data_IF_997792765144
#
_entry.id   IF_997792765144
#
_cell.length_a   1.000
_cell.length_b   1.000
_cell.length_c   1.000
_cell.angle_alpha   90.00
_cell.angle_beta   90.00
_cell.angle_gamma   90.00
#
_symmetry.space_group_name_H-M   'P 1'
#
loop_
_entity.id
_entity.type
_entity.pdbx_description
1 polymer ?
#
# COMPACT_ATOMS: atom_id res chain seq x y z
N UNK A 1 -40.25 -58.36 -5.59
CA UNK A 1 -38.53 -58.67 -6.29
C UNK A 1 -39.06 -60.13 -6.28
N UNK A 2 -38.42 -60.46 -7.72
CA UNK A 2 -38.81 -62.09 -7.56
C UNK A 2 -37.62 -62.51 -7.58
N UNK A 3 -37.06 -64.02 -7.18
CA UNK A 3 -35.85 -64.63 -7.24
C UNK A 3 -34.75 -64.66 -8.21
N UNK A 4 -35.36 -64.42 -9.34
CA UNK A 4 -34.79 -64.39 -10.67
C UNK A 4 -33.57 -63.23 -11.06
N UNK A 5 -34.63 -61.82 -10.36
CA UNK A 5 -34.14 -60.44 -10.64
C UNK A 5 -33.17 -60.44 -9.39
N UNK A 6 -33.13 -61.25 -8.10
CA UNK A 6 -32.50 -61.05 -7.08
C UNK A 6 -31.25 -62.25 -7.27
N UNK A 7 -31.25 -62.69 -8.27
CA UNK A 7 -29.91 -63.67 -8.59
C UNK A 7 -29.03 -62.63 -9.37
N UNK A 8 -30.03 -62.17 -10.74
CA UNK A 8 -29.38 -61.07 -11.56
C UNK A 8 -28.51 -60.15 -11.14
N UNK A 9 -29.01 -59.62 -10.16
CA UNK A 9 -28.52 -58.38 -9.14
C UNK A 9 -27.03 -58.82 -8.34
N UNK A 10 -26.76 -59.68 -7.77
CA UNK A 10 -26.10 -60.17 -7.84
C UNK A 10 -25.12 -60.68 -8.37
N UNK A 11 -25.11 -61.38 -9.34
CA UNK A 11 -24.24 -61.94 -10.51
C UNK A 11 -23.53 -60.57 -11.42
N UNK A 12 -24.34 -59.25 -11.36
CA UNK A 12 -23.73 -57.75 -11.50
C UNK A 12 -23.15 -57.39 -10.87
N UNK A 13 -23.30 -57.68 -9.29
CA UNK A 13 -22.56 -57.00 -8.66
C UNK A 13 -21.38 -57.83 -8.23
N UNK A 14 -21.24 -59.48 -8.73
CA UNK A 14 -19.98 -60.22 -8.46
C UNK A 14 -18.73 -59.37 -9.93
N UNK A 15 -19.57 -59.54 -10.89
CA UNK A 15 -18.78 -58.89 -12.37
C UNK A 15 -18.13 -57.51 -11.97
N UNK A 16 -19.03 -56.61 -11.09
CA UNK A 16 -18.46 -55.25 -11.05
C UNK A 16 -17.30 -55.25 -10.20
N UNK A 17 -17.50 -56.43 -8.68
CA UNK A 17 -16.65 -56.25 -7.82
C UNK A 17 -15.28 -56.98 -8.51
N UNK A 18 -15.14 -57.82 -9.36
CA UNK A 18 -14.13 -58.69 -10.40
C UNK A 18 -13.86 -57.37 -11.21
N UNK A 19 -14.53 -56.41 -11.98
CA UNK A 19 -13.85 -55.35 -12.30
C UNK A 19 -13.84 -53.78 -11.81
N UNK A 20 -13.99 -53.74 -10.28
CA UNK A 20 -13.45 -52.42 -9.24
C UNK A 20 -11.97 -52.50 -9.24
N UNK A 21 -11.54 -51.51 -9.37
CA UNK A 21 -9.88 -51.11 -8.66
C UNK A 21 -9.89 -51.24 -7.13
N UNK A 22 -8.84 -51.65 -6.79
CA UNK A 22 -8.77 -51.27 -4.91
C UNK A 22 -8.92 -50.53 -4.46
N UNK A 23 -9.44 -50.58 -3.06
CA UNK A 23 -9.35 -49.03 -2.76
C UNK A 23 -7.64 -48.73 -2.38
N UNK A 24 -6.96 -49.24 -1.46
CA UNK A 24 -5.62 -49.50 -1.09
C UNK A 24 -4.88 -49.90 -2.23
N UNK A 25 -3.48 -49.86 -2.97
CA UNK A 25 -3.04 -48.97 -3.29
C UNK A 25 -4.32 -47.52 -4.25
N UNK A 26 -4.65 -48.27 -4.96
CA UNK A 26 -5.18 -47.38 -6.48
C UNK A 26 -5.61 -46.38 -6.16
N UNK A 27 -7.04 -46.09 -5.30
CA UNK A 27 -7.62 -45.11 -4.98
C UNK A 27 -7.29 -43.95 -4.61
N UNK A 28 -6.16 -43.99 -3.06
CA UNK A 28 -5.58 -43.22 -2.53
C UNK A 28 -4.31 -42.78 -3.22
N UNK A 29 -3.71 -43.45 -4.23
CA UNK A 29 -2.47 -42.25 -5.11
C UNK A 29 -3.24 -41.68 -5.69
N UNK A 30 -4.60 -42.26 -6.44
CA UNK A 30 -5.33 -40.98 -7.19
C UNK A 30 -5.84 -39.77 -6.30
N UNK A 31 -6.19 -39.95 -5.00
CA UNK A 31 -6.70 -38.96 -4.38
C UNK A 31 -5.11 -38.41 -3.78
N UNK A 32 -4.35 -38.49 -3.86
CA UNK A 32 -3.17 -38.00 -3.23
C UNK A 32 -2.68 -37.31 -4.37
N UNK A 33 -2.73 -37.42 -5.92
CA UNK A 33 -2.45 -36.47 -7.18
C UNK A 33 -3.09 -35.54 -7.10
N UNK A 34 -4.65 -35.56 -7.01
CA UNK A 34 -5.78 -34.77 -7.57
C UNK A 34 -5.41 -33.62 -5.76
N UNK A 35 -5.88 -34.01 -4.97
CA UNK A 35 -5.28 -33.22 -3.56
C UNK A 35 -3.46 -32.27 -3.81
N UNK A 36 -2.91 -33.04 -3.93
CA UNK A 36 -1.63 -32.23 -4.67
C UNK A 36 -1.83 -31.34 -5.42
N UNK A 37 -2.46 -31.83 -6.70
CA UNK A 37 -2.92 -31.11 -7.50
C UNK A 37 -3.28 -29.33 -7.30
N UNK A 38 -4.59 -29.81 -6.89
CA UNK A 38 -5.10 -28.73 -5.92
C UNK A 38 -4.50 -27.58 -5.46
N UNK A 39 -3.70 -28.51 -3.94
CA UNK A 39 -3.10 -27.59 -3.55
C UNK A 39 -2.11 -27.00 -4.03
N UNK A 40 -1.25 -27.36 -5.11
CA UNK A 40 -0.51 -26.48 -5.87
C UNK A 40 -0.98 -25.37 -6.74
N UNK A 41 -2.07 -25.57 -7.49
CA UNK A 41 -3.19 -24.54 -7.59
C UNK A 41 -3.51 -23.74 -6.71
N UNK A 42 -4.29 -23.45 -5.66
CA UNK A 42 -4.11 -23.08 -4.62
C UNK A 42 -2.90 -22.06 -4.42
N UNK A 43 -1.67 -22.78 -3.87
CA UNK A 43 -0.65 -21.94 -4.06
C UNK A 43 -0.26 -21.41 -5.12
N UNK A 44 -0.42 -21.52 -6.02
CA UNK A 44 -0.10 -21.01 -7.40
C UNK A 44 -1.32 -19.52 -7.37
N UNK A 45 -2.62 -19.63 -7.02
CA UNK A 45 -3.37 -18.58 -6.91
C UNK A 45 -2.87 -17.28 -6.11
N UNK A 46 -2.44 -17.93 -4.78
CA UNK A 46 -2.16 -17.40 -4.06
C UNK A 46 -1.13 -16.52 -4.12
N UNK A 47 -0.17 -16.73 -4.23
CA UNK A 47 1.15 -16.52 -5.17
C UNK A 47 1.51 -15.30 -6.36
N UNK A 48 0.68 -15.60 -7.47
CA UNK A 48 0.57 -14.43 -8.23
C UNK A 48 -0.98 -13.92 -8.43
N UNK A 49 -2.14 -14.23 -7.66
CA UNK A 49 -3.21 -13.35 -8.14
C UNK A 49 -3.04 -12.81 -6.51
N UNK A 50 -2.25 -13.57 -5.32
CA UNK A 50 -2.55 -12.63 -4.50
C UNK A 50 -4.04 -12.98 -3.33
N UNK A 51 -4.56 -12.30 -2.50
CA UNK A 51 -5.72 -11.71 -1.92
C UNK A 51 -6.07 -10.66 -1.89
N UNK A 52 -7.18 -10.55 -1.78
CA UNK A 52 -7.80 -8.80 -2.10
C UNK A 52 -7.69 -8.39 -0.77
N UNK A 53 -6.99 -7.42 -0.37
CA UNK A 53 -7.14 -6.88 0.78
C UNK A 53 -8.31 -5.54 1.24
N UNK A 54 -8.72 -5.74 2.07
CA UNK A 54 -9.55 -4.70 2.60
C UNK A 54 -8.89 -3.93 3.73
N UNK A 55 -9.33 -2.50 3.69
CA UNK A 55 -9.11 -1.47 4.67
C UNK A 55 -9.26 -1.62 5.96
N UNK A 56 -8.84 -1.66 6.39
CA UNK A 56 -8.89 -1.79 8.43
C UNK A 56 -9.80 -1.48 8.90
N UNK A 57 -10.79 -1.65 9.50
CA UNK A 57 -12.32 -1.55 9.96
C UNK A 57 -11.95 -0.55 10.86
N UNK A 58 -12.69 0.79 9.80
CA UNK A 58 -13.39 2.31 10.64
C UNK A 58 -14.43 2.40 11.24
N UNK A 59 -14.51 2.02 12.25
CA UNK A 59 -16.26 3.09 12.50
C UNK A 59 -16.87 3.88 12.27
N UNK A 60 -16.32 4.87 11.87
CA UNK A 60 -16.46 5.81 11.32
C UNK A 60 -15.83 6.25 10.07
N UNK A 61 -16.17 5.13 9.27
CA UNK A 61 -15.97 5.20 7.97
C UNK A 61 -17.57 4.91 7.31
N UNK A 62 -18.04 5.85 7.28
CA UNK A 62 -19.77 5.80 6.90
C UNK A 62 -19.54 5.37 4.95
N UNK A 63 -19.09 5.79 4.19
CA UNK A 63 -18.53 5.35 2.57
C UNK A 63 -17.84 4.20 2.48
N UNK A 64 -17.79 3.64 3.45
CA UNK A 64 -17.26 1.81 3.40
C UNK A 64 -18.50 1.07 2.37
N UNK A 65 -18.77 0.62 1.84
CA UNK A 65 -19.78 -0.51 1.27
C UNK A 65 -19.41 -1.93 1.97
N UNK A 66 -19.88 -2.86 2.93
CA UNK A 66 -19.93 -3.93 3.43
C UNK A 66 -20.16 -4.82 2.12
N UNK A 67 -19.49 -5.36 1.50
CA UNK A 67 -19.48 -6.26 0.09
C UNK A 67 -19.56 -7.69 0.75
N UNK A 68 -20.65 -8.52 0.59
CA UNK A 68 -20.65 -10.23 0.95
C UNK A 68 -19.34 -10.78 0.18
N UNK A 69 -18.86 -12.25 0.70
CA UNK A 69 -17.84 -12.99 -0.35
C UNK A 69 -18.34 -13.38 -1.25
N UNK A 70 -18.09 -13.72 -2.21
CA UNK A 70 -18.07 -14.12 -3.48
C UNK A 70 -19.26 -14.98 -3.52
N UNK A 71 -19.55 -16.39 -2.44
CA UNK A 71 -20.10 -17.14 -2.51
C UNK A 71 -21.36 -17.18 -1.84
N UNK A 72 -21.39 -15.84 -1.30
CA UNK A 72 -23.08 -14.83 -0.20
C UNK A 72 -23.43 -14.13 -1.39
N UNK A 73 -22.50 -13.60 -2.72
CA UNK A 73 -23.04 -12.73 -3.54
C UNK A 73 -24.37 -12.75 -4.33
N UNK A 74 -25.06 -14.14 -4.72
CA UNK A 74 -26.26 -14.34 -5.54
C UNK A 74 -27.36 -14.43 -4.02
N UNK A 75 -26.80 -14.53 -2.67
CA UNK A 75 -27.62 -14.44 -1.66
C UNK A 75 -28.42 -13.06 -1.19
N UNK A 76 -27.36 -12.18 -1.35
CA UNK A 76 -27.57 -10.60 -1.55
C UNK A 76 -28.32 -9.77 -2.37
N UNK A 77 -27.84 -10.34 -3.95
CA UNK A 77 -28.55 -10.01 -4.47
C UNK A 77 -29.92 -10.55 -4.60
N UNK A 78 -30.14 -11.68 -4.38
CA UNK A 78 -31.63 -12.26 -4.12
C UNK A 78 -32.50 -11.31 -2.87
N UNK A 79 -32.00 -10.11 -2.12
CA UNK A 79 -32.23 -9.51 -1.02
C UNK A 79 -32.92 -8.00 -1.44
N UNK A 80 -32.36 -7.77 -2.56
CA UNK A 80 -32.40 -6.49 -3.06
C UNK A 80 -33.94 -6.37 -3.95
N UNK A 81 -34.84 -8.20 -3.51
CA UNK A 81 -35.75 -8.12 -4.19
C UNK A 81 -36.80 -8.44 -2.98
N UNK A 82 -36.19 -8.56 -1.56
CA UNK A 82 -37.18 -8.25 -0.48
C UNK A 82 -37.04 -7.30 0.26
N UNK A 83 -37.09 -6.16 0.32
CA UNK A 83 -37.15 -4.77 1.01
C UNK A 83 -38.11 -4.85 2.23
N UNK A 84 -37.67 -4.49 3.25
CA UNK A 84 -38.01 -3.57 4.47
C UNK A 84 -38.50 -5.32 5.29
N UNK A 85 -39.65 -5.25 5.35
CA UNK A 85 -40.48 -6.69 6.81
C UNK A 85 -40.40 -7.74 5.60
N UNK A 86 -40.11 -7.98 4.40
CA UNK A 86 -39.98 -9.16 3.90
C UNK A 86 -38.59 -9.74 3.99
N UNK A 87 -37.63 -9.15 4.70
CA UNK A 87 -36.22 -9.38 4.59
C UNK A 87 -35.82 -11.21 5.11
N UNK A 88 -36.52 -10.77 6.16
CA UNK A 88 -36.50 -12.31 6.42
C UNK A 88 -37.03 -13.93 6.00
N UNK A 89 -37.81 -13.44 4.97
CA UNK A 89 -38.28 -14.16 4.33
C UNK A 89 -36.92 -14.48 2.86
N UNK A 90 -36.55 -13.68 2.78
CA UNK A 90 -35.42 -13.92 1.71
C UNK A 90 -34.22 -14.71 2.37
N UNK A 91 -33.83 -14.03 3.68
CA UNK A 91 -32.55 -14.46 4.30
C UNK A 91 -32.43 -16.00 4.99
N UNK A 92 -34.13 -15.83 5.68
CA UNK A 92 -33.92 -17.02 6.51
C UNK A 92 -34.54 -18.16 6.21
N UNK A 93 -36.36 -17.87 5.75
CA UNK A 93 -36.62 -19.07 5.11
C UNK A 93 -36.77 -19.71 3.68
N UNK A 94 -36.41 -19.07 2.37
CA UNK A 94 -35.91 -19.02 1.13
C UNK A 94 -34.62 -20.12 1.77
N UNK A 95 -33.70 -19.65 2.06
CA UNK A 95 -32.45 -20.96 2.54
C UNK A 95 -32.88 -22.38 3.04
N UNK A 96 -33.57 -21.84 4.03
CA UNK A 96 -33.89 -22.84 4.88
C UNK A 96 -34.64 -23.86 4.74
N UNK A 97 -35.47 -23.10 3.34
CA UNK A 97 -36.74 -24.27 2.86
C UNK A 97 -35.81 -25.01 1.71
N UNK A 98 -35.03 -24.43 1.13
CA UNK A 98 -34.06 -25.05 0.12
C UNK A 98 -33.41 -26.15 1.10
N UNK A 99 -32.39 -25.68 1.95
CA UNK A 99 -32.40 -26.81 2.52
C UNK A 99 -33.12 -28.15 3.25
N UNK A 100 -34.17 -27.41 3.89
CA UNK A 100 -35.21 -28.65 4.27
C UNK A 100 -35.13 -29.58 2.88
N UNK A 101 -35.53 -28.81 1.67
CA UNK A 101 -35.95 -29.67 0.65
C UNK A 101 -34.69 -30.85 -0.06
N UNK A 102 -33.64 -30.51 0.32
CA UNK A 102 -32.13 -31.31 0.20
C UNK A 102 -32.27 -32.32 1.32
N UNK A 103 -32.56 -31.98 2.17
CA UNK A 103 -32.87 -33.15 3.23
C UNK A 103 -33.52 -33.93 3.18
N UNK A 104 -34.96 -33.51 2.97
CA UNK A 104 -36.02 -34.66 2.01
C UNK A 104 -36.28 -35.10 1.15
N UNK A 105 -35.08 -34.65 0.03
CA UNK A 105 -34.81 -35.33 -1.16
C UNK A 105 -34.90 -36.67 -1.39
N UNK A 106 -34.04 -37.56 -0.24
CA UNK A 106 -34.13 -38.84 -0.59
C UNK A 106 -35.39 -39.49 -0.08
N UNK A 107 -36.60 -38.86 0.60
CA UNK A 107 -37.71 -39.09 0.61
C UNK A 107 -38.67 -38.62 -0.72
N UNK A 108 -38.68 -38.09 -1.23
CA UNK A 108 -39.32 -37.16 -2.01
C UNK A 108 -38.74 -37.78 -3.28
N UNK A 109 -37.20 -37.79 -4.03
CA UNK A 109 -37.37 -38.90 -5.21
C UNK A 109 -36.89 -39.99 -4.76
N UNK A 110 -38.25 -40.84 -4.75
CA UNK A 110 -38.62 -42.30 -5.07
C UNK A 110 -38.04 -42.94 -6.28
N UNK A 111 -37.27 -42.47 -7.44
CA UNK A 111 -36.65 -42.68 -8.17
C UNK A 111 -35.93 -44.66 -7.91
N UNK A 112 -36.48 -45.70 -8.64
CA UNK A 112 -35.73 -46.86 -8.26
C UNK A 112 -34.23 -46.86 -9.17
N UNK A 113 -33.66 -45.47 -10.27
CA UNK A 113 -32.77 -45.44 -10.54
C UNK A 113 -31.82 -44.65 -9.98
N UNK A 114 -30.37 -44.93 -9.45
CA UNK A 114 -29.47 -43.86 -8.78
C UNK A 114 -28.69 -43.40 -9.94
N UNK A 115 -28.42 -43.72 -10.98
CA UNK A 115 -27.33 -42.78 -12.00
C UNK A 115 -27.76 -41.87 -12.54
N UNK A 116 -27.65 -40.39 -12.71
CA UNK A 116 -27.25 -39.53 -12.98
C UNK A 116 -28.36 -39.05 -14.17
N UNK A 117 -28.11 -40.34 -14.71
CA UNK A 117 -28.78 -39.88 -16.55
C UNK A 117 -30.21 -40.30 -16.46
N UNK A 118 -30.68 -41.19 -15.85
CA UNK A 118 -31.87 -41.50 -15.25
C UNK A 118 -32.87 -40.59 -14.31
N UNK A 119 -32.34 -39.54 -13.77
CA UNK A 119 -33.15 -39.14 -12.64
C UNK A 119 -33.20 -37.42 -12.95
N UNK A 120 -33.51 -37.62 -14.71
CA UNK A 120 -33.45 -35.92 -15.22
C UNK A 120 -34.35 -35.28 -14.45
N UNK A 121 -36.02 -35.52 -14.34
CA UNK A 121 -36.39 -33.85 -12.85
C UNK A 121 -35.54 -34.29 -12.30
N UNK A 122 -35.14 -34.54 -11.05
CA UNK A 122 -33.83 -34.37 -10.28
C UNK A 122 -33.18 -33.18 -10.31
N UNK A 123 -32.55 -34.00 -11.43
CA UNK A 123 -31.37 -32.65 -11.93
C UNK A 123 -31.20 -31.92 -13.24
N UNK A 124 -32.61 -32.13 -13.50
CA UNK A 124 -33.40 -30.55 -14.30
C UNK A 124 -33.56 -29.33 -13.12
N UNK A 125 -33.88 -29.91 -11.94
CA UNK A 125 -34.33 -29.02 -10.98
C UNK A 125 -33.21 -28.43 -9.88
N UNK A 126 -32.43 -29.30 -9.53
CA UNK A 126 -31.06 -28.88 -9.47
C UNK A 126 -29.97 -28.07 -10.32
N UNK A 127 -30.43 -28.16 -11.38
CA UNK A 127 -29.55 -27.47 -12.47
C UNK A 127 -30.37 -26.35 -12.79
N UNK A 128 -31.37 -25.96 -12.38
CA UNK A 128 -32.17 -24.59 -12.73
C UNK A 128 -31.91 -23.74 -11.58
N UNK A 129 -31.68 -24.44 -9.98
CA UNK A 129 -31.39 -23.75 -8.68
C UNK A 129 -29.46 -23.55 -9.02
N UNK A 130 -28.78 -24.16 -9.78
CA UNK A 130 -27.32 -23.39 -10.04
C UNK A 130 -26.84 -22.63 -10.97
N UNK A 131 -27.75 -22.22 -11.83
CA UNK A 131 -28.25 -21.44 -12.78
C UNK A 131 -28.73 -19.98 -12.37
N UNK A 132 -29.25 -19.93 -11.76
CA UNK A 132 -30.19 -19.01 -10.57
C UNK A 132 -29.41 -18.51 -9.75
N UNK A 133 -28.34 -19.62 -8.80
CA UNK A 133 -27.36 -18.58 -8.27
C UNK A 133 -26.30 -18.05 -9.35
N UNK A 134 -26.18 -18.83 -10.03
CA UNK A 134 -24.61 -17.71 -10.91
C UNK A 134 -25.34 -16.78 -11.90
N UNK A 135 -26.42 -16.87 -11.99
CA UNK A 135 -27.17 -15.24 -12.55
C UNK A 135 -27.37 -14.28 -11.79
N UNK A 136 -28.10 -14.57 -10.39
CA UNK A 136 -27.98 -13.52 -9.34
C UNK A 136 -26.44 -13.19 -9.17
N UNK A 137 -25.75 -14.21 -8.80
CA UNK A 137 -24.25 -13.66 -8.59
C UNK A 137 -23.63 -12.86 -9.52
N UNK A 138 -24.19 -13.04 -11.41
CA UNK A 138 -23.64 -12.35 -12.18
C UNK A 138 -24.41 -10.83 -12.05
N UNK A 139 -25.24 -10.47 -11.73
CA UNK A 139 -26.29 -10.06 -11.54
C UNK A 139 -25.48 -9.33 -10.62
N UNK A 140 -25.05 -9.63 -9.28
CA UNK A 140 -24.52 -8.84 -7.96
C UNK A 140 -23.58 -7.94 -8.58
N UNK A 141 -22.45 -8.48 -9.19
CA UNK A 141 -21.33 -8.49 -9.41
C UNK A 141 -21.56 -6.90 -10.94
N UNK A 142 -22.75 -7.08 -11.66
CA UNK A 142 -22.73 -6.28 -12.58
C UNK A 142 -23.69 -4.72 -11.96
N UNK A 143 -24.29 -5.07 -10.89
CA UNK A 143 -24.99 -3.53 -10.12
C UNK A 143 -24.23 -3.17 -9.35
N UNK A 144 -23.29 -3.96 -8.49
CA UNK A 144 -22.54 -3.35 -7.47
C UNK A 144 -21.53 -2.44 -8.00
N UNK A 145 -21.48 -1.03 -7.16
CA UNK A 145 -21.00 -0.26 -7.88
C UNK A 145 -19.29 -1.04 -7.51
N UNK A 146 -18.19 -0.31 -7.97
CA UNK A 146 -16.97 -0.78 -7.62
C UNK A 146 -17.09 0.77 -5.80
N UNK A 147 -16.12 -0.14 -5.31
CA UNK A 147 -15.85 0.59 -4.15
C UNK A 147 -14.83 1.09 -4.65
N UNK A 148 -14.85 2.55 -4.49
CA UNK A 148 -14.02 3.75 -4.38
C UNK A 148 -13.01 2.79 -3.34
N UNK A 149 -11.43 2.62 -3.98
CA UNK A 149 -10.47 1.61 -3.17
C UNK A 149 -10.30 2.60 -1.98
N UNK A 150 -10.80 2.39 -0.66
CA UNK A 150 -10.55 3.99 0.53
C UNK A 150 -9.17 3.15 0.81
N UNK A 151 -8.27 3.69 0.23
CA UNK A 151 -6.90 3.35 0.87
C UNK A 151 -6.04 2.64 -0.14
N UNK A 152 -4.69 3.16 -0.39
CA UNK A 152 -4.51 2.26 -1.19
C UNK A 152 -3.60 0.78 0.38
N UNK A 153 -3.90 -0.06 -0.44
CA UNK A 153 -3.73 -1.18 0.95
C UNK A 153 -2.50 -1.99 0.80
N UNK A 154 -1.45 -1.22 1.89
CA UNK A 154 -0.11 -1.63 1.37
C UNK A 154 0.16 -3.25 2.43
N UNK A 155 0.17 -3.92 1.35
CA UNK A 155 0.49 -5.41 1.35
C UNK A 155 2.09 -5.37 2.30
N UNK A 156 3.06 -4.70 1.34
CA UNK A 156 4.44 -4.80 2.18
C UNK A 156 5.09 -3.46 2.94
N UNK A 157 5.95 -3.76 3.82
CA UNK A 157 6.53 -2.48 4.47
C UNK A 157 6.85 -2.10 3.46
N UNK A 158 7.67 -1.97 2.27
CA UNK A 158 7.97 -0.74 1.46
C UNK A 158 6.22 -0.17 0.99
N UNK A 159 5.31 -1.01 0.58
CA UNK A 159 4.22 -0.05 0.11
C UNK A 159 3.73 0.99 1.46
N UNK A 160 3.72 0.55 2.84
CA UNK A 160 3.06 1.09 3.59
C UNK A 160 3.94 2.51 4.09
N UNK A 161 5.57 2.76 3.84
CA UNK A 161 5.92 3.54 4.02
C UNK A 161 5.70 4.82 2.80
N UNK A 162 5.94 4.37 1.53
CA UNK A 162 5.62 5.02 0.43
C UNK A 162 4.25 5.76 0.55
N UNK A 163 3.09 4.91 1.19
CA UNK A 163 1.67 5.75 1.29
C UNK A 163 1.61 6.39 2.70
N UNK A 164 2.55 6.17 3.51
CA UNK A 164 2.79 7.13 4.52
C UNK A 164 3.69 8.06 4.44
N UNK A 165 4.44 8.54 3.51
CA UNK A 165 5.23 9.49 2.93
C UNK A 165 3.93 10.51 1.87
N UNK A 166 3.50 10.06 1.13
CA UNK A 166 2.02 10.87 0.15
C UNK A 166 1.55 11.53 1.34
N UNK A 167 0.40 10.76 2.20
CA UNK A 167 -0.70 11.38 3.41
C UNK A 167 0.37 11.74 4.32
N UNK A 168 1.65 12.01 4.71
CA UNK A 168 2.29 13.11 5.67
C UNK A 168 2.85 14.23 4.29
N UNK A 169 3.10 14.15 3.56
CA UNK A 169 3.10 15.14 2.72
C UNK A 169 2.20 16.29 2.38
N UNK A 170 1.03 15.37 2.67
CA UNK A 170 -0.31 16.08 1.85
C UNK A 170 -0.98 17.06 3.08
N UNK A 171 -0.44 15.87 4.58
CA UNK A 171 -1.07 16.83 5.85
C UNK A 171 -0.78 17.23 6.53
N UNK A 172 0.62 16.13 6.90
CA UNK A 172 1.80 17.14 8.10
C UNK A 172 2.58 18.18 8.14
N UNK A 173 3.44 17.86 6.70
CA UNK A 173 4.67 18.67 5.85
C UNK A 173 3.99 20.43 6.51
N UNK A 174 3.21 20.95 6.32
CA UNK A 174 3.04 22.47 6.76
C UNK A 174 3.00 22.89 7.79
N UNK A 175 2.94 21.83 8.84
CA UNK A 175 3.27 22.20 9.92
C UNK A 175 4.22 21.76 10.88
N UNK A 176 4.84 20.51 10.03
CA UNK A 176 6.04 20.09 10.82
C UNK A 176 7.44 19.81 10.17
N UNK A 177 7.20 20.31 8.48
CA UNK A 177 8.26 20.29 7.80
C UNK A 177 8.00 18.86 7.34
N UNK A 178 8.98 19.09 5.90
CA UNK A 178 9.14 17.86 5.50
C UNK A 178 10.16 16.85 6.23
N UNK A 179 10.56 16.71 6.98
CA UNK A 179 11.45 15.72 7.45
C UNK A 179 10.93 15.80 9.23
N UNK A 180 10.16 15.99 9.45
CA UNK A 180 9.51 16.15 10.78
C UNK A 180 10.22 17.36 11.91
N UNK A 181 11.32 18.50 11.12
CA UNK A 181 12.30 19.10 11.66
C UNK A 181 11.70 20.41 12.00
N UNK A 182 10.01 20.63 11.72
CA UNK A 182 10.16 22.16 12.03
C UNK A 182 10.15 22.58 13.34
N UNK A 183 11.10 23.60 13.85
CA UNK A 183 10.46 24.52 15.29
C UNK A 183 9.78 25.46 15.76
N UNK A 184 9.45 25.98 14.43
CA UNK A 184 8.51 27.46 14.11
C UNK A 184 7.74 26.94 13.25
N UNK A 185 6.37 27.18 13.24
CA UNK A 185 5.37 26.83 12.34
C UNK A 185 4.90 28.33 11.60
N UNK A 186 5.71 28.95 10.01
CA UNK A 186 5.89 30.04 8.70
C UNK A 186 4.51 29.41 8.54
N UNK A 187 3.85 30.66 7.38
CA UNK A 187 3.19 30.18 6.53
C UNK A 187 1.22 29.27 6.98
N UNK A 188 1.37 29.16 8.14
CA UNK A 188 0.08 28.69 8.27
C UNK A 188 -1.15 29.73 8.82
N UNK A 189 -2.15 29.72 8.26
CA UNK A 189 -3.14 30.65 9.24
C UNK A 189 -3.81 30.42 10.32
N UNK A 190 -3.52 30.83 11.44
CA UNK A 190 -3.61 30.86 12.60
C UNK A 190 -2.50 29.85 14.10
N UNK A 191 -1.58 29.67 13.18
CA UNK A 191 -0.58 28.90 13.60
C UNK A 191 0.36 29.33 13.38
N UNK A 192 1.03 30.82 12.80
CA UNK A 192 1.91 31.28 12.67
C UNK A 192 2.53 32.21 13.71
N UNK A 193 4.34 31.86 14.06
CA UNK A 193 5.28 31.83 14.76
C UNK A 193 4.83 31.22 15.73
N UNK A 194 4.29 30.44 16.27
CA UNK A 194 3.80 28.54 16.77
C UNK A 194 4.97 27.81 17.23
N UNK A 195 5.59 28.05 18.30
CA UNK A 195 6.92 26.62 18.67
C UNK A 195 6.77 26.08 19.11
N UNK A 196 7.13 25.05 18.16
CA UNK A 196 6.63 23.22 18.40
C UNK A 196 8.47 22.55 18.64
N UNK A 197 8.18 21.22 19.20
CA UNK A 197 9.26 20.21 19.05
C UNK A 197 9.31 19.68 17.66
N UNK A 198 10.33 19.47 17.26
CA UNK A 198 10.62 18.70 16.00
C UNK A 198 10.16 17.14 16.41
N UNK A 199 9.44 16.96 15.92
CA UNK A 199 8.86 15.52 15.86
C UNK A 199 9.75 14.18 15.59
N UNK A 200 11.00 14.52 14.38
CA UNK A 200 11.34 13.78 14.01
C UNK A 200 12.81 13.94 15.37
N UNK A 201 12.81 13.76 16.15
CA UNK A 201 13.62 14.30 17.26
C UNK A 201 13.95 12.52 18.06
N UNK A 202 15.49 12.42 18.04
CA UNK A 202 15.29 11.21 18.95
C UNK A 202 14.45 11.07 20.06
N UNK A 203 14.79 12.28 21.34
CA UNK A 203 13.76 12.00 21.95
C UNK A 203 12.23 11.58 22.22
N UNK A 204 11.29 12.42 20.74
CA UNK A 204 10.03 11.25 20.16
C UNK A 204 10.14 10.21 19.57
N UNK A 205 11.45 9.97 18.90
CA UNK A 205 10.98 8.58 18.26
C UNK A 205 11.62 7.35 19.27
N UNK A 206 12.52 8.00 20.43
CA UNK A 206 12.65 6.83 21.18
C UNK A 206 11.84 6.17 22.70
N UNK A 207 10.69 7.85 22.93
CA UNK A 207 10.06 7.32 24.12
C UNK A 207 8.42 7.36 23.78
N UNK A 208 7.89 7.77 22.37
CA UNK A 208 6.41 7.46 22.07
C UNK A 208 6.51 5.83 21.71
N UNK A 209 5.38 5.58 21.82
CA UNK A 209 5.26 4.02 21.00
C UNK A 209 4.02 4.28 19.94
N UNK A 210 4.40 2.99 18.74
CA UNK A 210 3.50 3.64 17.51
C UNK A 210 1.82 3.43 17.82
N UNK A 211 1.27 3.02 18.83
CA UNK A 211 0.10 3.65 19.78
C UNK A 211 0.07 4.95 19.95
N UNK A 212 0.86 5.29 20.69
CA UNK A 212 0.82 6.76 21.46
C UNK A 212 1.11 7.67 20.12
N UNK A 213 2.42 7.43 19.06
CA UNK A 213 1.87 7.94 17.41
C UNK A 213 0.89 8.06 16.61
N UNK A 214 -0.06 6.86 16.69
CA UNK A 214 -0.79 6.61 15.92
C UNK A 214 -1.98 7.60 17.25
N UNK A 215 -2.33 7.18 18.25
CA UNK A 215 -2.99 8.11 18.78
C UNK A 215 -3.37 9.71 18.90
N UNK A 216 -2.05 10.24 18.81
CA UNK A 216 -1.48 11.43 18.71
C UNK A 216 -2.42 12.03 17.56
N UNK A 217 -1.82 11.32 16.48
CA UNK A 217 -2.18 11.69 14.65
C UNK A 217 -3.78 11.94 14.65
N UNK A 218 -4.67 10.79 15.41
CA UNK A 218 -5.84 10.40 15.40
C UNK A 218 -6.29 11.62 16.36
N UNK A 219 -6.31 11.70 17.11
CA UNK A 219 -6.94 12.57 18.33
C UNK A 219 -6.57 13.61 18.14
N UNK A 220 -5.54 14.23 17.78
CA UNK A 220 -4.15 15.71 17.45
C UNK A 220 -4.24 15.77 19.38
N UNK A 221 -3.66 17.23 19.47
CA UNK A 221 -3.33 17.52 20.85
C UNK A 221 -3.70 19.18 21.13
N UNK A 222 -5.20 19.26 22.03
CA UNK A 222 -5.72 20.54 21.70
C UNK A 222 -4.58 21.33 22.31
N UNK A 223 -3.91 20.79 23.32
CA UNK A 223 -2.98 21.90 24.00
C UNK A 223 -1.77 22.13 23.11
N UNK A 224 -1.52 21.61 22.27
CA UNK A 224 -0.20 21.83 21.75
C UNK A 224 -1.17 22.22 19.68
N UNK A 225 -2.31 22.78 20.32
CA UNK A 225 -3.18 23.29 18.83
C UNK A 225 -2.27 22.47 17.45
N UNK A 226 -2.42 20.80 17.45
CA UNK A 226 -2.87 20.21 17.05
C UNK A 226 -3.77 19.82 16.72
N UNK A 227 -4.63 19.72 15.54
CA UNK A 227 -5.47 19.26 15.17
C UNK A 227 -5.95 17.48 15.21
N UNK A 228 -7.26 16.83 15.16
CA UNK A 228 -7.28 15.58 14.69
C UNK A 228 -7.36 15.37 13.66
N UNK A 229 -6.54 14.60 13.30
CA UNK A 229 -6.69 13.71 11.85
C UNK A 229 -6.89 13.12 11.64
N UNK A 230 -7.07 11.59 12.83
CA UNK A 230 -8.44 11.48 12.55
C UNK A 230 -9.95 11.28 12.18
N UNK A 231 -10.48 10.84 10.88
CA UNK A 231 -11.90 10.85 10.62
C UNK A 231 -12.89 10.80 11.31
N UNK A 232 -12.63 9.70 12.29
CA UNK A 232 -13.56 9.83 13.85
C UNK A 232 -13.93 11.22 14.23
N UNK A 233 -12.78 12.09 14.44
CA UNK A 233 -12.31 12.84 15.12
C UNK A 233 -12.26 14.64 14.62
N UNK A 234 -12.88 14.64 12.85
CA UNK A 234 -13.22 15.75 12.15
C UNK A 234 -12.13 15.77 11.17
N UNK A 235 -11.22 15.02 11.25
CA UNK A 235 -10.56 14.77 10.12
C UNK A 235 -10.66 14.26 8.78
N UNK A 236 -9.51 13.84 8.62
CA UNK A 236 -9.89 12.95 6.65
C UNK A 236 -8.76 11.65 6.68
N UNK A 237 -8.18 11.23 7.66
CA UNK A 237 -7.52 10.29 7.72
C UNK A 237 -8.08 9.01 8.48
N UNK A 238 -8.17 7.69 7.92
CA UNK A 238 -8.62 5.96 8.34
C UNK A 238 -7.64 5.76 9.12
N UNK A 239 -8.10 4.28 9.99
CA UNK A 239 -6.69 4.00 10.93
C UNK A 239 -5.60 3.20 9.79
N UNK A 240 -5.75 2.65 8.92
CA UNK A 240 -4.51 2.06 7.68
C UNK A 240 -3.84 3.26 7.33
N UNK A 241 -4.05 4.35 7.32
CA UNK A 241 -3.56 5.76 6.70
C UNK A 241 -3.07 6.54 7.56
N UNK A 242 -3.10 6.50 8.94
CA UNK A 242 -2.59 7.22 10.12
C UNK A 242 -1.30 6.22 10.12
N UNK A 243 -2.01 4.36 10.32
CA UNK A 243 -0.48 3.69 10.83
C UNK A 243 0.38 2.96 9.44
N UNK A 244 0.39 3.78 8.40
CA UNK A 244 1.26 4.04 7.38
C UNK A 244 2.34 5.29 7.22
N UNK A 245 1.36 6.58 8.19
CA UNK A 245 2.29 7.50 8.41
C UNK A 245 3.06 7.72 9.37
N UNK A 246 2.88 6.56 10.40
CA UNK A 246 3.53 5.82 11.63
C UNK A 246 4.55 5.19 11.30
N UNK A 247 4.55 4.79 10.20
CA UNK A 247 5.71 3.71 9.70
C UNK A 247 6.31 4.82 8.97
N UNK A 248 6.16 5.23 8.18
CA UNK A 248 7.21 6.22 7.30
C UNK A 248 7.91 7.01 8.78
N UNK A 249 7.20 7.86 9.46
CA UNK A 249 7.69 8.23 10.38
C UNK A 249 9.16 7.18 11.28
N UNK A 250 8.46 6.02 11.66
CA UNK A 250 9.88 5.25 11.77
C UNK A 250 10.71 5.07 11.06
N UNK A 251 10.34 4.06 10.14
CA UNK A 251 11.67 3.97 9.00
C UNK A 251 12.09 5.24 8.70
N UNK A 252 12.04 6.25 8.68
CA UNK A 252 12.99 7.91 7.85
C UNK A 252 13.52 8.31 9.14
N UNK A 253 13.03 8.12 10.30
CA UNK A 253 13.54 8.94 11.57
C UNK A 253 14.28 8.40 12.47
N UNK A 254 13.74 7.06 13.04
CA UNK A 254 14.11 6.19 14.25
C UNK A 254 15.13 5.31 13.62
N UNK A 255 16.56 5.58 13.78
CA UNK A 255 17.88 5.29 13.89
C UNK A 255 18.12 3.46 14.10
N UNK A 256 16.97 2.91 15.19
CA UNK A 256 16.82 1.87 15.49
C UNK A 256 16.16 0.92 14.53
N UNK A 257 15.50 1.34 13.85
CA UNK A 257 14.60 0.69 12.33
C UNK A 257 15.35 0.38 11.41
N UNK A 258 15.98 -0.95 10.70
CA UNK A 258 16.35 -1.36 9.77
C UNK A 258 15.35 -1.74 8.97
N UNK A 259 15.68 -0.57 7.44
CA UNK A 259 14.87 -0.83 6.09
C UNK A 259 15.31 -2.40 5.91
N UNK A 260 14.20 -2.84 5.51
CA UNK A 260 14.65 -3.74 3.97
C UNK A 260 15.40 -3.07 2.98
N UNK A 261 16.29 -4.28 2.26
CA UNK A 261 17.26 -3.58 1.37
C UNK A 261 16.03 -3.18 0.30
N UNK A 262 14.76 -3.88 0.08
CA UNK A 262 13.86 -3.56 -1.12
C UNK A 262 13.28 -2.18 -0.59
N UNK A 263 13.18 -1.39 0.69
CA UNK A 263 12.61 -0.61 0.71
C UNK A 263 12.78 0.75 1.35
N UNK A 264 14.41 0.76 1.27
CA UNK A 264 16.03 1.82 1.26
C UNK A 264 15.26 2.16 -0.17
N UNK A 265 15.23 1.98 -1.25
CA UNK A 265 15.09 2.08 -2.78
C UNK A 265 13.78 2.42 -2.94
N UNK A 266 13.02 1.92 -2.23
CA UNK A 266 11.14 2.95 -2.42
C UNK A 266 10.96 3.85 -1.71
N UNK A 267 11.57 4.44 -0.49
CA UNK A 267 11.63 5.20 0.18
C UNK A 267 12.08 6.48 0.64
N UNK A 268 13.19 6.26 -0.42
CA UNK A 268 14.02 7.28 -0.37
C UNK A 268 14.16 8.16 -1.88
N UNK A 269 14.18 9.66 -2.16
CA UNK A 269 14.70 10.11 -3.33
C UNK A 269 16.03 8.63 -4.19
N UNK A 270 15.65 8.47 -5.10
CA UNK A 270 16.85 7.61 -5.83
C UNK A 270 18.01 8.30 -5.52
N UNK A 271 19.01 7.86 -5.09
CA UNK A 271 20.66 8.79 -5.17
C UNK A 271 21.13 8.73 -7.01
N UNK A 272 21.16 9.82 -6.90
CA UNK A 272 21.92 9.55 -8.30
C UNK A 272 23.54 9.30 -8.72
N UNK A 273 23.39 8.44 -9.50
CA UNK A 273 24.69 7.73 -10.21
C UNK A 273 25.26 9.88 -10.45
N UNK A 274 26.68 9.00 -10.28
CA UNK A 274 27.63 10.74 -10.79
C UNK A 274 27.32 11.33 -11.75
N UNK A 275 27.34 10.00 -13.40
CA UNK A 275 27.24 10.56 -14.90
C UNK A 275 25.73 10.11 -15.13
N UNK A 276 24.72 10.11 -14.01
CA UNK A 276 23.37 9.82 -14.67
C UNK A 276 22.56 11.10 -14.59
N UNK A 277 21.89 10.30 -15.89
CA UNK A 277 20.55 12.13 -16.00
C UNK A 277 19.68 11.51 -15.15
N UNK A 278 19.13 13.13 -14.39
CA UNK A 278 17.79 12.60 -13.26
C UNK A 278 16.48 12.26 -14.45
N UNK A 279 15.53 11.70 -14.51
CA UNK A 279 14.12 12.17 -14.71
C UNK A 279 13.11 12.21 -14.00
N UNK A 280 11.88 13.04 -14.54
CA UNK A 280 10.93 13.73 -13.65
C UNK A 280 10.50 12.36 -13.02
N UNK A 281 10.00 11.15 -13.85
CA UNK A 281 9.33 10.13 -13.07
C UNK A 281 10.14 9.36 -12.11
N UNK A 282 11.41 9.38 -11.91
CA UNK A 282 12.30 8.47 -10.67
C UNK A 282 12.85 9.59 -9.77
N UNK A 283 13.22 10.91 -10.33
CA UNK A 283 14.08 11.82 -8.92
C UNK A 283 13.07 13.17 -8.80
N UNK A 284 12.55 13.80 -9.51
CA UNK A 284 12.22 14.87 -9.50
C UNK A 284 10.66 14.75 -8.98
N UNK A 285 9.64 13.70 -9.69
CA UNK A 285 8.61 13.23 -8.74
C UNK A 285 8.54 13.48 -7.50
N UNK A 286 9.80 12.35 -7.05
CA UNK A 286 9.52 12.34 -4.87
C UNK A 286 9.92 13.77 -4.76
N UNK A 287 10.88 14.32 -5.35
CA UNK A 287 11.32 15.43 -4.31
C UNK A 287 9.69 16.52 -4.49
N UNK A 288 9.67 17.03 -5.54
CA UNK A 288 7.86 17.50 -5.67
C UNK A 288 6.85 16.67 -4.81
N UNK A 289 6.48 15.88 -4.81
CA UNK A 289 5.70 15.11 -3.65
C UNK A 289 6.61 15.11 -2.51
N UNK A 290 7.02 15.48 -1.86
CA UNK A 290 7.61 15.76 -0.46
C UNK A 290 7.86 16.72 -0.02
N UNK A 291 7.89 17.61 -1.03
CA UNK A 291 8.46 19.02 -0.61
C UNK A 291 7.69 20.03 -0.97
N UNK A 292 6.80 19.93 -2.51
CA UNK A 292 6.27 21.08 -2.81
C UNK A 292 4.63 21.16 -3.09
N UNK A 293 3.96 19.54 -3.04
CA UNK A 293 2.58 19.50 -3.29
C UNK A 293 2.04 19.62 -2.45
N UNK A 294 2.26 19.55 -1.08
CA UNK A 294 1.71 19.69 0.51
C UNK A 294 1.39 21.38 -0.01
N UNK A 295 1.81 22.09 -0.44
CA UNK A 295 1.29 23.99 -0.75
C UNK A 295 0.76 23.66 -1.92
N UNK A 296 1.64 23.01 -3.16
CA UNK A 296 1.67 23.21 -4.38
C UNK A 296 0.75 22.35 -5.33
N UNK A 297 -0.57 22.59 -4.65
CA UNK A 297 -1.53 21.59 -5.24
C UNK A 297 -2.93 22.60 -5.48
N UNK A 298 -3.80 21.88 -6.08
CA UNK A 298 -5.79 22.30 -6.86
C UNK A 298 -5.88 22.62 -4.98
N UNK A 299 -6.62 24.41 -5.21
CA UNK A 299 -7.43 24.86 -4.02
C UNK A 299 -6.42 25.46 -3.06
N UNK A 300 -4.96 25.24 -3.31
CA UNK A 300 -4.41 26.26 -2.22
C UNK A 300 -4.22 27.97 -2.94
N UNK A 301 -4.01 29.03 -2.30
CA UNK A 301 -3.64 30.25 -2.53
C UNK A 301 -2.03 30.57 -2.49
N UNK A 302 -1.58 29.66 -3.92
CA UNK A 302 -0.40 29.64 -3.86
C UNK A 302 0.39 30.27 -5.30
N UNK A 303 -0.04 31.29 -5.63
CA UNK A 303 0.02 32.23 -7.29
C UNK A 303 -0.14 30.83 -8.34
N UNK A 304 -1.24 30.09 -7.91
CA UNK A 304 -2.12 28.85 -8.28
C UNK A 304 -0.68 28.30 -9.56
N UNK A 305 0.66 28.27 -8.90
CA UNK A 305 1.10 26.89 -9.21
C UNK A 305 1.13 25.60 -8.68
N UNK A 306 0.92 25.07 -9.78
CA UNK A 306 0.74 23.77 -9.30
C UNK A 306 1.59 22.65 -9.92
N UNK A 307 1.81 21.26 -8.97
CA UNK A 307 3.37 20.59 -9.22
C UNK A 307 2.93 19.15 -8.36
N UNK A 308 1.93 18.72 -9.19
CA UNK A 308 1.71 17.12 -9.05
C UNK A 308 1.54 16.07 -10.18
N UNK A 309 1.73 16.85 -10.79
CA UNK A 309 1.98 16.01 -12.81
C UNK A 309 3.29 17.26 -12.87
N UNK A 310 4.26 16.54 -14.22
CA UNK A 310 5.39 17.12 -14.82
C UNK A 310 4.79 18.41 -15.73
N UNK A 311 3.42 18.10 -16.33
CA UNK A 311 2.46 19.13 -17.10
C UNK A 311 2.32 20.21 -16.17
N UNK A 312 1.72 19.83 -15.47
CA UNK A 312 1.04 21.12 -14.09
C UNK A 312 2.47 22.03 -13.85
N UNK A 313 3.09 21.08 -13.52
CA UNK A 313 4.74 22.11 -12.69
C UNK A 313 5.60 22.74 -13.71
N UNK A 314 5.49 22.67 -15.20
CA UNK A 314 5.87 23.47 -16.09
C UNK A 314 4.62 24.55 -16.55
N UNK A 315 3.50 24.15 -16.80
CA UNK A 315 2.42 25.25 -17.59
C UNK A 315 1.11 25.58 -16.08
N UNK A 316 1.81 25.92 -15.23
CA UNK A 316 0.49 26.28 -14.42
C UNK A 316 1.40 27.46 -13.77
N UNK A 317 0.59 28.26 -12.73
CA UNK A 317 1.34 29.47 -11.89
C UNK A 317 1.28 30.92 -12.94
N UNK A 318 0.96 31.70 -12.21
CA UNK A 318 0.68 33.22 -12.59
C UNK A 318 1.53 33.57 -13.30
N UNK A 319 3.22 33.35 -13.47
CA UNK A 319 4.05 33.28 -13.83
C UNK A 319 4.80 32.24 -14.64
N UNK A 320 3.35 31.39 -15.32
CA UNK A 320 4.25 30.50 -15.88
C UNK A 320 5.10 31.06 -17.38
N UNK A 321 6.06 30.58 -17.79
CA UNK A 321 6.50 29.20 -17.43
C UNK A 321 7.90 29.39 -15.63
N UNK A 322 7.25 28.71 -14.62
CA UNK A 322 8.27 29.34 -13.47
C UNK A 322 9.65 27.97 -13.62
N UNK A 323 9.86 27.11 -14.91
CA UNK A 323 10.74 26.35 -14.77
C UNK A 323 10.95 26.05 -16.38
N UNK A 324 12.06 26.04 -16.89
CA UNK A 324 12.55 26.39 -18.12
C UNK A 324 13.85 25.24 -18.42
N UNK A 325 13.78 24.13 -19.59
CA UNK A 325 14.73 23.43 -19.59
C UNK A 325 15.99 23.91 -20.37
N UNK A 326 17.12 23.80 -19.59
CA UNK A 326 18.53 24.65 -20.00
C UNK A 326 18.57 25.70 -19.24
N UNK A 327 17.64 26.46 -18.52
CA UNK A 327 17.97 27.64 -18.02
C UNK A 327 17.59 27.75 -16.56
N UNK A 328 19.08 28.08 -15.93
CA UNK A 328 19.08 28.32 -14.32
C UNK A 328 18.47 29.47 -13.82
N UNK A 329 17.93 30.67 -14.80
CA UNK A 329 17.20 31.65 -14.12
C UNK A 329 15.68 31.49 -14.52
N UNK A 330 14.88 30.31 -14.40
CA UNK A 330 13.62 30.18 -14.27
C UNK A 330 13.38 30.53 -12.77
N UNK A 331 11.98 30.94 -12.73
CA UNK A 331 11.33 31.29 -11.29
C UNK A 331 11.54 30.58 -10.31
N UNK A 332 11.27 29.46 -10.26
CA UNK A 332 11.07 27.73 -9.32
C UNK A 332 13.23 27.84 -8.62
N UNK A 333 13.87 27.65 -10.08
CA UNK A 333 15.19 27.42 -9.34
C UNK A 333 15.94 28.51 -8.60
N UNK A 334 15.89 30.06 -9.14
CA UNK A 334 15.81 31.03 -8.21
C UNK A 334 15.04 31.30 -6.79
N UNK A 335 14.13 30.98 -6.88
CA UNK A 335 13.66 30.65 -5.54
C UNK A 335 13.88 29.43 -4.68
N UNK A 336 13.72 28.49 -5.30
CA UNK A 336 14.65 27.36 -4.53
C UNK A 336 16.48 27.59 -3.94
N UNK A 337 16.96 28.74 -4.68
CA UNK A 337 18.15 29.22 -4.57
C UNK A 337 17.88 30.45 -3.10
N UNK A 338 16.83 30.52 -2.64
CA UNK A 338 16.56 31.45 -1.70
C UNK A 338 16.20 33.18 -2.68
N UNK A 339 16.67 33.08 -3.58
CA UNK A 339 16.27 34.56 -4.29
C UNK A 339 15.24 34.85 -3.44
N UNK A 340 14.62 36.60 -3.55
CA UNK A 340 13.72 37.44 -3.77
C UNK A 340 13.51 38.03 -5.09
N UNK A 341 12.39 37.21 -5.47
CA UNK A 341 12.07 37.70 -7.17
C UNK A 341 10.75 38.15 -7.38
N UNK A 342 10.38 38.75 -8.13
CA UNK A 342 8.97 39.33 -8.19
C UNK A 342 7.95 38.34 -8.87
N UNK A 343 8.30 36.69 -8.87
CA UNK A 343 7.12 35.87 -8.95
C UNK A 343 7.10 35.34 -7.22
N UNK A 344 7.87 35.77 -6.39
CA UNK A 344 7.44 35.57 -5.15
C UNK A 344 9.11 34.98 -4.36
N UNK A 345 9.26 34.93 -3.00
CA UNK A 345 9.99 34.96 -2.06
C UNK A 345 10.87 33.17 -2.47
N UNK A 346 11.63 32.84 -1.04
CA UNK A 346 12.37 31.87 -1.32
C UNK A 346 11.67 30.75 -0.63
N UNK A 347 11.64 29.40 -1.28
CA UNK A 347 10.84 28.22 -0.96
C UNK A 347 11.67 27.22 -0.80
N UNK A 348 11.42 26.18 -0.18
CA UNK A 348 10.27 26.76 0.81
C UNK A 348 10.46 27.20 1.95
N UNK A 349 9.26 27.98 2.35
CA UNK A 349 9.34 29.03 2.95
C UNK A 349 10.25 28.82 4.33
N UNK A 350 9.40 28.04 5.02
CA UNK A 350 9.86 27.21 6.42
C UNK A 350 11.56 26.83 6.32
N UNK A 351 12.06 26.29 5.71
CA UNK A 351 13.40 25.88 5.76
C UNK A 351 14.10 25.41 3.97
N UNK A 352 15.59 25.83 3.38
CA UNK A 352 15.61 25.62 2.29
C UNK A 352 16.17 24.18 2.05
N UNK A 353 16.36 23.50 0.84
CA UNK A 353 16.32 22.44 0.64
C UNK A 353 17.55 21.81 0.93
N UNK A 354 17.98 19.98 1.18
CA UNK A 354 19.28 20.14 1.08
C UNK A 354 20.16 20.39 -0.28
N UNK A 355 21.49 21.01 0.06
CA UNK A 355 21.77 21.34 -1.62
C UNK A 355 21.99 19.79 -2.90
N UNK A 356 22.06 18.38 -1.94
CA UNK A 356 21.95 17.36 -2.65
C UNK A 356 21.05 17.56 -4.03
N UNK A 357 19.38 17.76 -3.28
CA UNK A 357 18.55 17.99 -3.66
C UNK A 357 18.28 18.93 -4.87
N UNK A 358 19.13 20.29 -4.72
CA UNK A 358 18.96 21.46 -5.20
C UNK A 358 20.00 20.56 -6.95
N UNK A 359 20.86 20.37 -6.27
CA UNK A 359 21.37 19.47 -7.60
C UNK A 359 21.49 18.63 -8.32
N UNK A 360 19.91 17.72 -8.15
CA UNK A 360 19.09 16.63 -8.99
C UNK A 360 18.72 17.92 -9.79
N UNK A 361 17.86 18.28 -9.36
CA UNK A 361 16.97 19.48 -10.14
C UNK A 361 17.87 20.13 -11.03
N UNK A 362 19.16 21.14 -10.93
CA UNK A 362 19.64 21.84 -11.65
C UNK A 362 20.32 20.88 -12.64
N UNK A 363 20.69 19.46 -12.52
CA UNK A 363 21.14 18.60 -13.31
C UNK A 363 20.13 18.07 -14.34
N UNK A 364 18.72 17.83 -14.14
CA UNK A 364 17.64 17.34 -14.35
C UNK A 364 17.08 18.76 -15.23
N UNK A 365 17.27 20.02 -15.02
CA UNK A 365 16.93 21.11 -15.71
C UNK A 365 17.90 21.57 -17.06
N UNK A 366 19.42 21.31 -16.83
CA UNK A 366 19.96 21.33 -17.74
C UNK A 366 20.22 20.20 -18.71
N UNK A 367 19.91 18.96 -18.38
CA UNK A 367 19.81 17.69 -19.19
C UNK A 367 18.39 17.89 -20.60
N UNK A 368 17.43 19.11 -20.37
CA UNK A 368 16.46 19.23 -21.04
C UNK A 368 15.54 18.79 -20.32
N UNK A 369 15.52 18.43 -19.39
CA UNK A 369 14.15 18.09 -18.15
C UNK A 369 13.49 16.88 -18.61
N UNK A 370 13.92 15.61 -19.12
CA UNK A 370 13.28 15.00 -19.22
C UNK A 370 12.03 13.87 -18.77
N UNK A 371 11.27 13.39 -19.01
CA UNK A 371 10.01 13.48 -18.44
C UNK A 371 10.01 11.96 -18.20
N UNK A 372 10.30 10.69 -18.84
CA UNK A 372 10.70 9.37 -18.50
C UNK A 372 12.08 9.03 -18.38
N UNK A 373 12.32 8.01 -17.66
CA UNK A 373 13.53 7.35 -17.46
C UNK A 373 13.63 7.05 -19.28
N UNK A 374 13.07 6.85 -20.09
CA UNK A 374 13.69 6.39 -21.30
C UNK A 374 14.46 7.31 -21.82
N UNK A 375 13.62 8.95 -22.09
CA UNK A 375 14.12 10.16 -21.99
C UNK A 375 15.67 10.28 -21.24
N UNK A 376 15.47 10.45 -20.27
CA UNK A 376 16.74 10.91 -19.22
C UNK A 376 18.34 9.99 -20.06
N UNK A 377 17.69 8.42 -20.20
CA UNK A 377 18.73 7.64 -20.77
C UNK A 377 19.33 8.46 -22.37
N UNK A 378 18.61 8.94 -22.84
CA UNK A 378 18.54 9.38 -24.16
C UNK A 378 19.29 10.81 -24.40
N UNK A 379 19.28 11.67 -23.11
CA UNK A 379 19.77 12.92 -22.63
C UNK A 379 21.41 12.89 -22.61
N UNK A 380 22.10 14.07 -22.64
CA UNK A 380 23.53 13.96 -22.40
C UNK A 380 23.78 14.59 -21.16
N UNK A 381 24.49 14.08 -20.81
CA UNK A 381 24.75 14.69 -19.38
C UNK A 381 25.48 15.90 -18.71
N UNK A 382 24.84 16.57 -18.15
CA UNK A 382 25.10 18.43 -18.04
C UNK A 382 26.68 18.18 -17.74
N UNK A 383 27.60 18.84 -18.22
CA UNK A 383 28.99 19.28 -17.67
C UNK A 383 28.50 19.77 -16.18
N UNK A 384 28.55 19.80 -15.27
CA UNK A 384 28.20 20.33 -14.11
C UNK A 384 29.76 20.34 -13.28
N UNK A 385 30.24 21.84 -13.61
CA UNK A 385 31.85 21.59 -12.65
C UNK A 385 31.26 21.70 -11.42
N UNK A 386 31.43 21.25 -10.10
CA UNK A 386 30.83 21.24 -8.63
C UNK A 386 31.01 22.22 -8.21
N UNK A 387 30.39 22.74 -7.29
CA UNK A 387 30.45 23.59 -6.73
C UNK A 387 31.40 23.81 -5.78
N UNK A 388 32.49 24.90 -5.61
CA UNK A 388 33.70 25.10 -4.71
C UNK A 388 33.69 24.64 -3.62
N UNK A 389 33.99 23.94 -3.21
CA UNK A 389 33.17 23.10 -1.56
C UNK A 389 33.02 22.07 -1.24
N UNK A 390 33.24 20.91 -2.14
CA UNK A 390 33.00 19.44 -2.12
C UNK A 390 34.64 19.29 -1.63
N UNK A 391 35.00 18.88 -0.62
CA UNK A 391 35.89 18.02 -0.05
C UNK A 391 36.00 16.80 -0.06
N UNK A 392 36.51 15.85 -1.40
CA UNK A 392 36.76 14.66 -1.77
C UNK A 392 36.87 14.26 -0.58
N UNK A 393 36.48 13.38 0.49
CA UNK A 393 37.02 12.64 1.74
C UNK A 393 37.11 11.97 0.41
N UNK A 394 38.32 11.54 -0.08
CA UNK A 394 39.13 10.17 -0.66
C UNK A 394 39.01 9.45 0.92
N UNK A 395 37.81 8.42 0.74
CA UNK A 395 38.09 6.82 1.84
C UNK A 395 39.09 6.57 1.29
N UNK A 396 40.68 7.21 1.67
CA UNK A 396 41.70 6.05 1.41
C UNK A 396 41.61 4.75 2.39
N UNK A 397 41.24 4.07 1.64
CA UNK A 397 41.36 2.51 2.74
C UNK A 397 42.52 2.78 2.93
N UNK A 398 42.72 2.46 4.50
CA UNK A 398 44.08 2.18 4.84
C UNK A 398 44.03 1.25 4.61
N UNK A 399 45.73 0.87 3.76
CA UNK A 399 46.75 -0.79 3.93
C UNK A 399 47.06 -0.89 5.13
N UNK A 400 46.58 -2.40 5.19
CA UNK A 400 46.93 -3.35 6.25
C UNK A 400 48.58 -2.89 6.80
N UNK A 401 48.68 -1.89 7.87
CA UNK A 401 49.70 -2.16 8.44
C UNK A 401 49.39 -3.28 9.65
N UNK A 402 50.64 -4.36 9.30
CA UNK A 402 50.43 -5.06 10.25
C UNK A 402 51.29 -4.66 11.66
N UNK A 403 50.56 -4.30 12.63
CA UNK A 403 51.37 -3.99 13.67
C UNK A 403 51.24 -4.89 14.38
N UNK A 404 52.91 -6.22 14.60
CA UNK A 404 53.50 -7.14 15.82
C UNK A 404 53.36 -6.40 16.74
N UNK A 405 52.48 -6.25 17.80
CA UNK A 405 52.76 -5.87 19.21
C UNK A 405 53.16 -6.90 20.38
N UNK A 406 54.20 -7.00 20.70
CA UNK A 406 54.73 -8.00 21.07
C UNK A 406 54.46 -7.86 22.56
N UNK A 407 53.43 -9.18 23.35
CA UNK A 407 52.86 -9.30 24.82
C UNK A 407 54.49 -8.88 25.61
N UNK A 408 54.09 -8.28 26.47
CA UNK A 408 54.65 -7.91 27.78
C UNK A 408 54.00 -8.32 28.77
N UNK A 409 54.91 -9.57 29.92
CA UNK A 409 53.90 -10.38 30.38
C UNK A 409 53.45 -9.32 31.44
N UNK A 410 52.33 -9.75 32.60
CA UNK A 410 52.27 -8.81 33.75
C UNK A 410 52.58 -9.25 35.37
N UNK A 411 53.91 -8.46 35.73
CA UNK A 411 54.09 -8.20 36.92
C UNK A 411 53.30 -8.12 38.07
N UNK A 412 52.87 -9.32 38.63
CA UNK A 412 52.18 -9.59 40.15
C UNK A 412 52.96 -8.86 40.99
N UNK A 413 51.96 -8.02 41.58
CA UNK A 413 52.44 -7.33 42.98
C UNK A 413 51.58 -7.95 44.17
N UNK A 414 51.58 -8.49 45.26
CA UNK A 414 50.63 -8.87 46.31
C UNK A 414 50.73 -7.86 47.51
N UNK A 415 49.23 -7.91 47.65
CA UNK A 415 48.61 -6.63 48.94
C UNK A 415 49.37 -7.71 50.24
N UNK A 416 49.83 -6.46 51.25
CA UNK A 416 49.85 -6.79 52.55
C UNK A 416 48.43 -6.94 53.52
N UNK A 417 48.28 -8.27 54.58
CA UNK A 417 47.62 -7.90 55.43
C UNK A 417 48.27 -8.08 56.73
N UNK A 418 48.16 -7.26 58.23
CA UNK A 418 46.78 -7.47 58.56
C UNK A 418 46.44 -5.55 58.94
#
# INVERSE_FOLDING_TARGET
>A
MNEEQKQEIYDRHEQAKQKGVKFYPDIIYKDMIVSFAIFLLMLGLAVFVGVAGEPKADPSDSAYIPRPEWYFMFLFEMLKYFPGKLEWVGTTIIPGLVVLLLFLLPFIDRNPFRHWSKRRFAISVMTIVVIGMVALTISAVATTPPQAETGAIASTVSEQITLGEEYYSLICVECHGAEGETTEIVGVEGLEGEIISPINSQDKMYTLTDDSLFNIINLGLPNLKMPPNGRAYGGELGPGEIEAIVAYMRYNWDDRMELPAEAVAASSIPALGPDEVPSYEVHISAIYKRYCVSCHRPGKKNNNYVSQTYEEMITTGDNAPNLVAGDLNSNTIRMLNREEIDAGGPMPPNKALKPELIDIIVRWILAGMPETAADAAAAIPPVITPPSGVITTTVSTPASSVITTTLAAPTVTAFPTP
#
